data_IF_381832458880
#
_entry.id   IF_381832458880
#
_cell.length_a   1.000
_cell.length_b   1.000
_cell.length_c   1.000
_cell.angle_alpha   90.00
_cell.angle_beta   90.00
_cell.angle_gamma   90.00
#
_symmetry.space_group_name_H-M   'P 1'
#
loop_
_entity.id
_entity.type
_entity.pdbx_description
1 polymer ?
#
# COMPACT_ATOMS: atom_id res chain seq x y z
N UNK A 1 -13.07 11.98 23.47
CA UNK A 1 -12.09 11.37 22.85
C UNK A 1 -10.81 11.74 23.11
N UNK A 2 -9.48 10.72 23.55
CA UNK A 2 -7.91 11.30 23.11
C UNK A 2 -7.76 12.53 21.89
N UNK A 3 -6.88 12.54 21.92
CA UNK A 3 -6.24 13.55 20.60
C UNK A 3 -5.83 12.46 19.72
N UNK A 4 -4.91 11.45 20.33
CA UNK A 4 -4.46 10.49 19.81
C UNK A 4 -5.58 9.69 18.94
N UNK A 5 -7.00 9.39 19.63
CA UNK A 5 -8.29 8.62 18.98
C UNK A 5 -8.48 9.46 17.45
N UNK A 6 -8.66 10.72 17.95
CA UNK A 6 -9.57 11.40 16.59
C UNK A 6 -7.92 11.23 15.75
N UNK A 7 -6.59 11.35 15.49
CA UNK A 7 -5.93 11.34 14.77
C UNK A 7 -6.15 9.63 13.54
N UNK A 8 -6.28 8.93 15.05
CA UNK A 8 -6.20 7.85 14.34
C UNK A 8 -7.24 7.19 13.36
N UNK A 9 -8.33 8.08 14.23
CA UNK A 9 -9.86 8.23 12.98
C UNK A 9 -9.53 8.70 12.01
N UNK A 10 -9.22 9.99 11.58
CA UNK A 10 -8.74 11.01 11.16
C UNK A 10 -8.31 10.38 9.97
N UNK A 11 -6.62 9.13 10.17
CA UNK A 11 -6.00 8.40 9.72
C UNK A 11 -6.87 7.27 8.30
N UNK A 12 -7.33 6.65 9.21
CA UNK A 12 -8.23 5.90 8.69
C UNK A 12 -8.92 5.50 8.12
N UNK A 13 -9.68 6.91 8.08
CA UNK A 13 -11.01 7.54 7.28
C UNK A 13 -10.39 7.72 6.09
N UNK A 14 -9.41 9.05 6.39
CA UNK A 14 -8.71 9.75 5.38
C UNK A 14 -7.98 8.68 4.15
N UNK A 15 -7.92 7.60 5.02
CA UNK A 15 -6.69 6.43 4.05
C UNK A 15 -7.06 5.92 3.39
N UNK A 16 -9.13 5.61 3.95
CA UNK A 16 -9.79 4.59 2.90
C UNK A 16 -10.11 5.35 2.12
N UNK A 17 -10.83 7.03 2.26
CA UNK A 17 -10.88 7.99 1.03
C UNK A 17 -9.59 7.98 0.32
N UNK A 18 -9.05 8.13 0.42
CA UNK A 18 -7.73 8.32 -0.66
C UNK A 18 -7.83 7.11 -1.36
N UNK A 19 -7.63 6.13 -0.98
CA UNK A 19 -7.41 4.46 -1.73
C UNK A 19 -8.79 4.50 -2.63
N UNK A 20 -9.79 4.98 -2.28
CA UNK A 20 -10.70 4.80 -2.81
C UNK A 20 -10.85 5.22 -3.94
N UNK A 21 -10.88 6.83 -4.08
CA UNK A 21 -10.03 7.67 -4.71
C UNK A 21 -9.10 7.44 -6.01
N UNK A 22 -7.64 7.29 -5.45
CA UNK A 22 -6.80 6.49 -6.62
C UNK A 22 -6.89 5.01 -7.03
N UNK A 23 -7.86 4.33 -6.19
CA UNK A 23 -8.00 2.62 -7.35
C UNK A 23 -8.05 2.07 -8.41
N UNK A 24 -8.72 3.72 -9.59
CA UNK A 24 -8.41 3.21 -10.51
C UNK A 24 -7.16 2.94 -11.07
N UNK A 25 -6.02 3.21 -10.39
CA UNK A 25 -5.16 4.17 -10.54
C UNK A 25 -4.19 2.65 -10.21
N UNK A 26 -4.14 2.56 -9.34
CA UNK A 26 -4.17 0.79 -8.59
C UNK A 26 -4.56 -0.12 -9.31
N UNK A 27 -5.80 -0.23 -9.48
CA UNK A 27 -6.38 -1.41 -10.64
C UNK A 27 -5.25 -1.18 -12.26
N UNK A 28 -5.17 -0.19 -12.82
CA UNK A 28 -4.80 0.04 -14.11
C UNK A 28 -3.22 -0.75 -13.29
N UNK A 29 -2.27 -0.07 -12.85
CA UNK A 29 -1.09 -0.35 -12.60
C UNK A 29 -0.89 -1.83 -11.99
N UNK A 30 -1.85 -2.80 -11.71
CA UNK A 30 -1.80 -4.08 -11.11
C UNK A 30 -1.72 -4.56 -12.28
N UNK A 31 -2.81 -4.26 -13.38
CA UNK A 31 -3.03 -5.28 -14.79
C UNK A 31 -1.48 -5.01 -15.29
N UNK A 32 -1.56 -3.75 -15.54
CA UNK A 32 0.05 -3.08 -16.23
C UNK A 32 1.02 -4.08 -16.16
N UNK A 33 1.51 -4.48 -14.54
CA UNK A 33 2.28 -5.16 -13.91
C UNK A 33 2.29 -6.81 -14.20
N UNK A 34 0.79 -7.40 -14.72
CA UNK A 34 0.57 -8.48 -14.83
C UNK A 34 0.26 -8.99 -16.63
N UNK A 35 0.23 -7.92 -17.37
CA UNK A 35 0.33 -7.97 -18.86
C UNK A 35 1.87 -8.35 -19.13
N UNK A 36 1.79 -8.87 -20.09
CA UNK A 36 3.17 -9.16 -21.21
C UNK A 36 2.84 -8.32 -22.35
N UNK A 37 4.36 -8.20 -22.93
CA UNK A 37 4.88 -6.52 -24.09
C UNK A 37 3.97 -6.96 -24.71
N UNK A 38 2.76 -8.03 -25.62
CA UNK A 38 2.62 -7.98 -26.54
C UNK A 38 1.49 -6.85 -26.65
N UNK A 39 0.92 -6.11 -25.87
CA UNK A 39 0.33 -4.86 -25.53
C UNK A 39 0.64 -3.76 -24.63
N UNK A 40 1.92 -2.97 -25.48
CA UNK A 40 2.30 -1.58 -25.15
C UNK A 40 1.03 -0.62 -25.23
N UNK A 41 -0.35 -0.76 -24.86
CA UNK A 41 -1.55 0.19 -24.32
C UNK A 41 -1.08 1.66 -23.48
N UNK A 42 -0.94 2.56 -24.13
CA UNK A 42 -1.25 3.99 -23.18
C UNK A 42 -2.32 3.97 -22.30
N UNK A 43 -1.80 4.55 -21.53
CA UNK A 43 -2.67 4.63 -20.01
C UNK A 43 -4.24 5.40 -20.35
N UNK A 44 -4.17 5.57 -21.30
CA UNK A 44 -5.96 6.61 -21.89
C UNK A 44 -6.64 4.89 -23.00
N UNK A 45 -5.54 4.21 -23.26
CA UNK A 45 -6.01 3.50 -24.12
C UNK A 45 -6.71 1.71 -23.03
N UNK A 46 -5.60 2.20 -21.83
CA UNK A 46 -5.39 1.03 -20.77
C UNK A 46 -7.40 1.24 -20.15
N UNK A 47 -7.25 3.03 -19.95
CA UNK A 47 -8.45 2.80 -19.41
C UNK A 47 -10.10 2.55 -20.55
N UNK A 48 -9.37 2.85 -21.78
CA UNK A 48 -10.88 2.81 -22.62
C UNK A 48 -10.82 1.58 -22.46
N UNK A 49 -10.13 0.30 -22.30
CA UNK A 49 -10.52 -1.26 -22.65
C UNK A 49 -10.87 -1.46 -21.55
N UNK A 50 -10.62 -0.64 -20.39
CA UNK A 50 -11.63 -1.61 -19.11
C UNK A 50 -12.65 -1.11 -19.20
N UNK A 51 -13.45 0.20 -19.53
CA UNK A 51 -14.43 0.85 -19.72
C UNK A 51 -15.15 0.20 -20.78
N UNK A 52 -14.69 -0.46 -21.63
CA UNK A 52 -15.50 -0.68 -23.24
C UNK A 52 -15.57 -2.47 -22.48
N UNK A 53 -14.93 -3.41 -21.91
CA UNK A 53 -15.14 -4.45 -21.71
C UNK A 53 -16.42 -4.73 -20.25
N UNK A 54 -15.57 -3.70 -19.15
CA UNK A 54 -15.79 -4.46 -18.10
C UNK A 54 -16.65 -3.33 -17.44
N UNK A 55 -17.26 -1.98 -18.21
CA UNK A 55 -17.22 -0.90 -17.67
C UNK A 55 -17.08 0.23 -16.81
N UNK A 56 -17.49 1.63 -16.42
CA UNK A 56 -16.60 1.81 -15.09
C UNK A 56 -16.20 1.34 -14.09
N UNK A 57 -17.46 0.52 -13.41
CA UNK A 57 -17.49 -0.51 -12.38
C UNK A 57 -15.94 -1.25 -12.55
N UNK A 58 -15.60 -1.77 -13.80
CA UNK A 58 -14.19 -2.60 -13.85
C UNK A 58 -12.83 -1.85 -12.99
N UNK A 59 -12.92 -0.67 -13.79
CA UNK A 59 -11.65 0.22 -12.99
C UNK A 59 -12.05 0.11 -11.38
N UNK A 60 -12.56 -0.29 -10.56
CA UNK A 60 -13.16 -0.63 -9.23
C UNK A 60 -12.97 -2.09 -8.63
N UNK A 61 -12.86 -2.99 -9.52
CA UNK A 61 -12.54 -4.55 -9.44
C UNK A 61 -11.41 -4.79 -8.14
N UNK A 62 -12.06 -5.33 -7.10
CA UNK A 62 -10.88 -5.67 -6.00
C UNK A 62 -10.72 -4.32 -5.12
N UNK A 63 -11.44 -3.55 -5.08
CA UNK A 63 -11.55 -2.53 -3.71
C UNK A 63 -11.76 -2.91 -2.26
N UNK A 64 -13.07 -3.50 -2.39
CA UNK A 64 -13.84 -4.21 -1.08
C UNK A 64 -12.67 -5.27 -0.67
N UNK A 65 -12.12 -5.94 -1.23
CA UNK A 65 -11.22 -7.31 -1.24
C UNK A 65 -9.38 -6.31 -0.67
N UNK A 66 -9.23 -5.05 -1.32
CA UNK A 66 -8.09 -4.25 -0.77
C UNK A 66 -8.67 -3.75 0.46
N UNK A 67 -10.10 -3.24 0.88
CA UNK A 67 -10.42 -1.89 2.05
C UNK A 67 -10.13 -3.00 3.32
N UNK A 68 -10.44 -4.57 2.94
CA UNK A 68 -10.68 -5.39 4.13
C UNK A 68 -9.34 -5.62 4.29
N UNK A 69 -8.17 -5.82 3.21
CA UNK A 69 -7.10 -6.27 3.03
C UNK A 69 -6.40 -5.78 4.27
N UNK A 70 -6.52 -4.28 3.60
CA UNK A 70 -5.72 -3.26 4.66
C UNK A 70 -5.94 -2.97 6.04
N UNK A 71 -7.40 -3.33 6.62
CA UNK A 71 -7.60 -3.20 7.75
C UNK A 71 -7.56 -5.08 8.55
N UNK A 72 -7.34 -5.75 7.96
CA UNK A 72 -6.65 -6.92 8.54
C UNK A 72 -5.28 -6.63 8.51
N UNK A 73 -4.50 -6.51 7.22
CA UNK A 73 -3.17 -6.18 7.27
C UNK A 73 -2.27 -5.33 8.42
N UNK A 74 -3.21 -4.05 8.77
CA UNK A 74 -2.55 -3.06 9.62
C UNK A 74 -2.85 -3.69 11.34
N UNK A 75 -3.97 -4.53 11.01
CA UNK A 75 -4.54 -5.37 12.61
C UNK A 75 -3.25 -5.91 12.89
N UNK A 76 -3.07 -7.47 12.18
CA UNK A 76 -2.32 -8.20 12.39
C UNK A 76 -0.62 -7.14 12.59
N UNK A 77 -0.70 -6.40 11.76
CA UNK A 77 0.76 -5.76 11.63
C UNK A 77 1.27 -5.27 13.28
N UNK A 78 0.23 -4.03 13.32
CA UNK A 78 0.41 -3.49 14.89
C UNK A 78 0.42 -5.09 16.16
N UNK A 79 -1.06 -5.81 16.11
CA UNK A 79 -0.54 -6.57 17.28
C UNK A 79 1.01 -7.27 17.32
N UNK A 80 1.63 -7.87 16.07
CA UNK A 80 2.69 -8.32 15.84
C UNK A 80 4.05 -7.25 16.05
N UNK A 81 3.91 -6.18 16.07
CA UNK A 81 4.62 -4.99 16.38
C UNK A 81 4.67 -4.55 17.62
N UNK A 82 3.79 -4.53 18.37
CA UNK A 82 3.66 -4.08 19.83
C UNK A 82 4.33 -4.98 20.72
N UNK A 83 4.16 -6.76 20.35
CA UNK A 83 4.09 -7.61 21.24
C UNK A 83 5.92 -7.84 21.02
N UNK A 84 6.85 -7.08 19.66
CA UNK A 84 7.50 -7.36 19.76
C UNK A 84 8.53 -6.22 20.23
N UNK A 85 8.15 -5.31 20.31
CA UNK A 85 8.17 -4.08 21.08
C UNK A 85 8.40 -4.31 22.26
N UNK A 86 7.04 -5.24 23.27
CA UNK A 86 7.07 -5.45 24.55
C UNK A 86 8.64 -6.55 24.78
N UNK A 87 8.54 -7.23 23.86
CA UNK A 87 10.15 -8.55 24.19
C UNK A 87 11.11 -7.69 24.18
N UNK A 88 11.30 -6.78 23.14
CA UNK A 88 12.82 -5.80 23.15
C UNK A 88 12.73 -5.45 24.51
N UNK A 89 11.59 -4.43 24.38
CA UNK A 89 12.13 -3.41 25.90
C UNK A 89 12.14 -4.71 27.03
N UNK A 90 11.45 -5.67 27.27
CA UNK A 90 11.87 -6.89 28.27
C UNK A 90 12.97 -6.94 28.35
N UNK A 91 13.11 -6.92 27.44
CA UNK A 91 15.03 -8.00 27.28
C UNK A 91 16.12 -6.71 27.99
N UNK A 92 15.92 -5.94 27.82
CA UNK A 92 16.85 -4.69 27.95
C UNK A 92 17.22 -4.66 29.65
N UNK A 93 16.17 -5.42 30.18
CA UNK A 93 16.01 -5.38 31.89
C UNK A 93 15.75 -4.32 32.33
N UNK A 94 15.91 -3.96 33.68
CA UNK A 94 15.47 -2.95 34.61
C UNK A 94 16.99 -2.07 34.80
N UNK A 95 17.70 -1.81 33.71
CA UNK A 95 18.52 -0.81 33.97
C UNK A 95 18.30 0.67 34.22
N UNK A 96 18.81 1.30 35.69
CA UNK A 96 17.57 2.55 35.87
C UNK A 96 18.60 3.70 35.25
N UNK A 97 18.93 3.28 34.23
CA UNK A 97 19.31 4.41 33.47
C UNK A 97 19.07 5.15 32.52
N UNK A 98 18.07 4.33 31.25
CA UNK A 98 16.92 5.08 30.40
C UNK A 98 15.64 5.20 31.15
N UNK A 99 15.17 6.68 31.18
CA UNK A 99 14.03 6.93 31.30
C UNK A 99 12.80 6.70 29.92
N UNK A 100 13.63 6.18 29.10
CA UNK A 100 12.82 6.32 27.76
C UNK A 100 12.34 4.77 27.29
N UNK A 101 10.75 4.63 27.40
CA UNK A 101 10.28 3.75 27.02
C UNK A 101 10.04 3.28 25.42
N UNK A 102 11.55 4.08 24.71
CA UNK A 102 11.34 4.21 23.63
C UNK A 102 12.37 3.23 22.51
N UNK A 103 11.98 1.90 21.50
CA UNK A 103 12.63 1.04 20.91
C UNK A 103 13.96 2.66 20.21
N UNK A 104 14.93 1.39 20.23
CA UNK A 104 16.20 2.34 19.32
C UNK A 104 15.74 2.12 17.93
N UNK A 105 16.21 2.70 16.90
CA UNK A 105 16.05 3.03 15.37
C UNK A 105 16.50 1.43 15.36
N UNK A 106 17.23 0.87 15.20
CA UNK A 106 18.06 -0.50 15.09
C UNK A 106 16.75 -1.78 15.10
N UNK A 107 16.33 -1.35 16.41
CA UNK A 107 15.29 -2.57 17.10
C UNK A 107 13.51 -2.20 16.57
N UNK A 108 13.27 -0.40 16.08
CA UNK A 108 12.26 -0.35 15.58
C UNK A 108 12.15 -1.20 14.10
N UNK A 109 13.34 -1.18 12.96
CA UNK A 109 13.48 -1.66 12.07
C UNK A 109 12.85 -3.27 12.41
N UNK A 110 14.03 -3.60 13.22
CA UNK A 110 14.08 -5.41 13.03
C UNK A 110 12.41 -5.88 14.15
N UNK A 111 11.97 -5.14 14.93
CA UNK A 111 10.70 -5.24 15.14
C UNK A 111 9.87 -5.14 13.81
N UNK A 112 9.70 -4.33 12.96
CA UNK A 112 8.89 -4.01 12.19
C UNK A 112 8.93 -5.31 10.85
N UNK A 113 10.51 -5.16 10.36
CA UNK A 113 10.92 -6.53 9.78
C UNK A 113 9.90 -7.80 10.15
N UNK A 114 10.22 -8.31 11.58
CA UNK A 114 9.49 -9.56 12.25
C UNK A 114 8.28 -9.53 11.54
N UNK A 115 7.09 -8.38 12.32
CA UNK A 115 6.06 -7.78 12.27
C UNK A 115 5.52 -7.85 10.55
N UNK A 116 6.27 -7.36 10.09
CA UNK A 116 5.93 -7.37 8.60
C UNK A 116 5.56 -8.49 7.72
N UNK A 117 6.66 -9.68 8.36
CA UNK A 117 7.18 -10.97 7.68
C UNK A 117 6.13 -11.46 8.22
N UNK A 118 5.55 -11.96 9.22
CA UNK A 118 4.34 -12.30 9.82
C UNK A 118 3.38 -12.04 9.24
N UNK A 119 3.23 -10.91 9.74
CA UNK A 119 1.72 -10.29 8.65
C UNK A 119 1.30 -10.37 6.72
N UNK A 120 2.33 -10.38 6.27
CA UNK A 120 2.63 -10.85 4.86
C UNK A 120 2.52 -12.87 4.44
N UNK A 121 2.90 -13.00 5.41
CA UNK A 121 2.26 -14.89 5.65
C UNK A 121 1.01 -14.82 5.83
N UNK A 122 0.58 -14.16 6.99
CA UNK A 122 -1.16 -14.32 7.34
C UNK A 122 -2.00 -13.85 6.49
N UNK A 123 -1.40 -12.54 5.72
CA UNK A 123 -2.48 -11.65 5.04
C UNK A 123 -2.16 -12.16 3.70
N UNK A 124 -1.27 -12.87 2.95
CA UNK A 124 -0.89 -13.18 1.17
C UNK A 124 -1.99 -13.64 0.90
N UNK A 125 -3.21 -14.82 1.29
CA UNK A 125 -3.95 -14.76 0.83
C UNK A 125 -5.29 -14.31 0.44
N UNK A 126 -5.57 -13.23 1.22
CA UNK A 126 -6.19 -11.58 0.42
C UNK A 126 -5.62 -11.08 -0.17
N UNK A 127 -4.43 -10.68 -0.59
CA UNK A 127 -3.69 -10.28 -1.38
C UNK A 127 -3.73 -10.90 -2.68
N UNK A 128 -3.86 -12.31 -2.83
CA UNK A 128 -4.06 -13.04 -3.67
C UNK A 128 -5.15 -13.00 -4.03
N UNK A 129 -6.28 -13.03 -3.66
CA UNK A 129 -7.55 -12.69 -3.92
C UNK A 129 -7.63 -11.71 -4.76
N UNK A 130 -7.48 -10.43 -4.06
CA UNK A 130 -7.34 -8.99 -4.21
C UNK A 130 -6.84 -9.00 -6.00
N UNK A 131 -5.72 -9.38 -5.63
CA UNK A 131 -4.84 -9.26 -7.07
C UNK A 131 -5.56 -10.14 -8.49
N UNK A 132 -6.20 -10.84 -7.92
CA UNK A 132 -6.85 -11.89 -8.98
C UNK A 132 -8.43 -11.26 -9.97
N UNK A 133 -9.00 -10.81 -8.45
CA UNK A 133 -9.81 -9.92 -8.77
C UNK A 133 -10.04 -8.74 -9.36
N UNK A 134 -8.58 -8.08 -9.47
CA UNK A 134 -8.05 -6.89 -10.37
C UNK A 134 -7.79 -7.18 -11.46
N UNK A 135 -7.24 -7.80 -11.70
CA UNK A 135 -6.40 -9.39 -13.20
C UNK A 135 -7.47 -9.82 -14.17
N UNK A 136 -8.16 -10.54 -13.53
CA UNK A 136 -9.28 -11.44 -14.28
C UNK A 136 -10.79 -10.62 -14.18
N UNK A 137 -11.05 -10.49 -15.87
CA UNK A 137 -12.08 -10.73 -15.99
C UNK A 137 -13.07 -11.98 -16.38
N UNK A 138 -13.83 -12.81 -15.49
CA UNK A 138 -14.87 -13.92 -15.67
C UNK A 138 -15.69 -13.80 -16.36
N UNK A 139 -15.88 -14.40 -17.37
CA UNK A 139 -17.08 -14.43 -18.64
C UNK A 139 -18.07 -14.42 -17.60
N UNK A 140 -19.82 -13.92 -17.88
CA UNK A 140 -20.72 -14.19 -17.32
C UNK A 140 -21.35 -14.96 -17.83
N UNK A 141 -21.71 -15.93 -16.38
CA UNK A 141 -23.04 -17.03 -17.07
C UNK A 141 -24.44 -16.98 -16.47
N UNK A 142 -25.16 -17.15 -16.47
CA UNK A 142 -26.60 -17.03 -16.22
C UNK A 142 -26.89 -18.20 -15.44
N UNK A 143 -27.76 -18.71 -14.58
CA UNK A 143 -28.84 -19.60 -14.21
C UNK A 143 -28.23 -20.61 -14.54
N UNK A 144 -28.19 -21.02 -15.43
CA UNK A 144 -28.17 -21.92 -16.56
C UNK A 144 -26.90 -22.32 -16.80
N UNK A 145 -25.86 -21.88 -16.87
CA UNK A 145 -24.44 -21.70 -16.57
C UNK A 145 -24.01 -21.41 -18.25
N UNK A 146 -25.51 -21.02 -19.25
CA UNK A 146 -24.51 -20.45 -20.58
C UNK A 146 -24.04 -18.78 -20.31
N UNK A 147 -22.84 -18.67 -21.61
CA UNK A 147 -22.79 -17.49 -21.51
C UNK A 147 -23.69 -16.51 -21.81
N UNK A 148 -23.51 -15.32 -20.98
CA UNK A 148 -24.30 -14.40 -21.34
C UNK A 148 -23.23 -13.49 -22.22
N UNK A 149 -24.26 -12.95 -23.58
CA UNK A 149 -23.97 -12.57 -24.45
C UNK A 149 -24.28 -10.70 -24.04
N UNK A 150 -22.65 -9.55 -25.03
CA UNK A 150 -23.12 -8.20 -24.94
C UNK A 150 -24.15 -8.19 -26.19
N UNK A 151 -24.50 -7.04 -26.06
CA UNK A 151 -25.25 -6.34 -27.42
C UNK A 151 -24.69 -6.90 -28.72
N UNK A 152 -23.02 -7.00 -28.77
CA UNK A 152 -22.73 -7.76 -29.75
C UNK A 152 -22.42 -8.87 -30.46
N UNK A 153 -23.26 -9.23 -28.90
CA UNK A 153 -22.79 -10.60 -29.14
C UNK A 153 -21.68 -11.83 -28.81
N UNK A 154 -20.84 -10.61 -28.27
CA UNK A 154 -19.70 -11.36 -27.26
C UNK A 154 -19.96 -11.73 -25.99
N UNK A 155 -19.39 -12.90 -25.45
CA UNK A 155 -19.03 -12.98 -24.35
C UNK A 155 -19.17 -12.12 -23.18
N UNK A 156 -20.04 -11.67 -22.42
CA UNK A 156 -19.95 -10.54 -21.58
C UNK A 156 -19.00 -10.84 -20.33
N UNK A 157 -17.69 -9.96 -20.12
CA UNK A 157 -17.31 -10.27 -18.94
C UNK A 157 -17.63 -9.38 -17.72
N UNK A 158 -17.88 -10.25 -16.91
CA UNK A 158 -17.82 -9.13 -15.81
C UNK A 158 -17.14 -9.81 -14.81
N UNK A 159 -16.87 -9.05 -13.53
CA UNK A 159 -15.98 -8.86 -12.09
C UNK A 159 -16.31 -10.31 -11.78
N UNK A 160 -15.12 -11.00 -11.22
CA UNK A 160 -15.75 -12.30 -10.03
C UNK A 160 -15.78 -11.47 -9.01
N UNK A 161 -16.81 -12.26 -8.03
CA UNK A 161 -16.73 -12.06 -6.81
C UNK A 161 -15.59 -12.29 -5.98
N UNK A 162 -15.24 -12.25 -4.64
CA UNK A 162 -13.99 -12.65 -3.93
C UNK A 162 -14.32 -14.18 -3.37
N UNK A 163 -15.68 -14.73 -3.64
CA UNK A 163 -15.89 -16.13 -3.16
C UNK A 163 -15.64 -16.79 -4.91
N UNK A 164 -16.03 -16.42 -5.78
CA UNK A 164 -15.67 -16.97 -6.88
C UNK A 164 -13.93 -17.50 -6.98
N UNK A 165 -13.36 -16.31 -6.69
CA UNK A 165 -11.94 -16.40 -6.81
C UNK A 165 -11.67 -17.18 -6.05
N UNK A 166 -11.83 -17.29 -4.64
CA UNK A 166 -11.19 -18.05 -3.97
C UNK A 166 -11.53 -20.09 -4.50
N UNK A 167 -13.13 -19.94 -4.88
CA UNK A 167 -13.35 -20.99 -5.04
C UNK A 167 -12.14 -21.83 -6.37
N UNK A 168 -12.17 -20.99 -7.83
CA UNK A 168 -11.70 -21.25 -8.64
C UNK A 168 -9.83 -21.73 -8.46
N UNK A 169 -9.01 -20.92 -6.88
CA UNK A 169 -8.07 -20.62 -6.62
C UNK A 169 -7.98 -22.44 -6.03
N UNK A 170 -8.95 -22.47 -5.19
CA UNK A 170 -9.00 -24.13 -4.48
C UNK A 170 -9.18 -24.96 -5.77
N UNK A 171 -10.05 -25.06 -6.52
CA UNK A 171 -10.32 -25.91 -7.48
C UNK A 171 -8.85 -26.35 -7.88
N UNK A 172 -8.32 -24.81 -8.48
CA UNK A 172 -6.73 -24.92 -9.53
C UNK A 172 -5.49 -25.39 -8.79
N UNK A 173 -5.53 -24.83 -7.72
CA UNK A 173 -4.30 -25.19 -6.73
C UNK A 173 -3.85 -25.60 -5.83
N UNK A 174 -5.01 -25.78 -4.98
CA UNK A 174 -5.38 -25.87 -3.61
C UNK A 174 -5.19 -25.02 -2.47
N UNK A 175 -4.81 -25.50 -1.10
CA UNK A 175 -4.71 -24.17 -0.29
C UNK A 175 -3.32 -23.70 -0.41
N UNK A 176 -2.63 -24.13 -1.45
CA UNK A 176 -1.09 -23.42 -1.58
C UNK A 176 -1.16 -22.48 -2.37
N UNK A 177 -2.13 -22.44 -3.38
CA UNK A 177 -2.59 -21.13 -4.37
C UNK A 177 -2.73 -20.03 -3.64
N UNK A 178 -3.16 -19.97 -2.51
CA UNK A 178 -3.37 -18.72 -1.52
C UNK A 178 -2.05 -18.03 -1.39
N UNK A 179 -1.01 -18.51 -0.71
CA UNK A 179 0.43 -18.13 -0.62
C UNK A 179 1.49 -17.63 -2.19
N UNK A 180 0.75 -18.02 -3.10
CA UNK A 180 1.67 -17.43 -4.34
C UNK A 180 1.93 -16.12 -4.38
N UNK A 181 3.53 -15.72 -4.87
CA UNK A 181 4.20 -14.66 -4.90
C UNK A 181 4.60 -14.92 -3.06
N UNK A 182 4.46 -15.26 -2.45
CA UNK A 182 4.95 -15.42 -0.76
C UNK A 182 6.25 -14.43 -1.20
N UNK A 183 7.23 -15.54 -1.86
CA UNK A 183 8.62 -15.16 -1.73
C UNK A 183 9.12 -13.25 -2.31
N UNK A 184 8.94 -13.10 -3.46
CA UNK A 184 8.56 -11.68 -3.52
C UNK A 184 8.20 -10.81 -2.82
N UNK A 185 6.98 -11.63 -2.14
CA UNK A 185 6.16 -9.97 -0.95
C UNK A 185 6.95 -10.21 0.43
N UNK A 186 7.85 -11.19 0.87
CA UNK A 186 8.91 -11.09 2.01
C UNK A 186 9.66 -9.91 1.72
N UNK A 187 10.56 -10.06 0.13
CA UNK A 187 11.55 -8.95 -0.26
C UNK A 187 10.81 -8.07 -0.01
N UNK A 188 9.45 -7.56 -0.21
CA UNK A 188 8.88 -6.47 -0.16
C UNK A 188 8.79 -5.73 0.97
N UNK A 189 8.94 -6.17 2.37
CA UNK A 189 8.50 -6.16 3.76
C UNK A 189 9.96 -5.15 3.98
N UNK A 190 11.17 -5.25 2.89
CA UNK A 190 12.38 -4.24 3.41
C UNK A 190 11.43 -2.62 2.51
N UNK A 191 10.54 -2.71 1.72
CA UNK A 191 10.49 -0.98 1.10
C UNK A 191 9.84 -0.32 1.96
N UNK A 192 9.27 -0.37 3.47
CA UNK A 192 9.19 0.63 4.61
C UNK A 192 10.64 0.68 4.90
N UNK A 193 11.82 -0.15 5.39
CA UNK A 193 12.78 0.20 5.91
C UNK A 193 14.02 0.94 4.96
N UNK A 194 14.12 0.91 3.38
CA UNK A 194 14.66 1.51 2.21
C UNK A 194 13.85 3.43 2.41
N UNK A 195 12.43 3.22 2.21
CA UNK A 195 11.90 4.41 2.64
C UNK A 195 12.19 5.49 3.60
N UNK A 196 12.29 4.46 4.76
CA UNK A 196 12.58 5.44 6.12
C UNK A 196 14.27 5.79 6.15
N UNK A 197 15.12 4.85 5.59
CA UNK A 197 15.98 5.16 5.61
C UNK A 197 16.46 6.21 4.37
N UNK A 198 16.16 6.48 3.01
CA UNK A 198 16.39 7.56 2.15
C UNK A 198 15.60 8.93 2.72
N UNK A 199 14.42 8.44 3.52
CA UNK A 199 13.76 9.68 4.13
C UNK A 199 15.00 10.37 5.03
N UNK A 200 15.51 9.84 5.76
CA UNK A 200 16.48 10.32 6.62
C UNK A 200 17.61 10.93 6.45
N UNK A 201 18.15 10.25 4.97
CA UNK A 201 19.32 10.69 4.90
C UNK A 201 18.79 12.00 3.55
N UNK A 202 17.23 12.39 2.90
CA UNK A 202 17.29 13.36 2.04
C UNK A 202 17.23 14.87 3.66
N UNK A 203 16.43 14.16 4.28
CA UNK A 203 16.34 14.90 5.84
C UNK A 203 17.51 15.95 6.29
N UNK A 204 18.54 14.98 6.54
CA UNK A 204 20.00 15.35 6.85
C UNK A 204 20.48 15.77 5.25
N UNK A 205 20.53 15.87 4.57
CA UNK A 205 20.68 16.70 3.58
C UNK A 205 20.73 18.30 3.17
N UNK A 206 18.87 17.98 3.18
CA UNK A 206 18.38 19.41 2.84
C UNK A 206 18.64 20.28 4.50
N UNK A 207 19.23 19.74 5.72
CA UNK A 207 19.53 20.69 6.99
C UNK A 207 20.61 20.67 6.87
N UNK A 208 21.45 20.47 6.44
CA UNK A 208 23.17 20.62 5.66
C UNK A 208 23.01 21.38 5.01
N UNK A 209 22.32 21.85 4.04
CA UNK A 209 22.14 22.52 2.40
C UNK A 209 21.82 24.16 3.24
N UNK A 210 20.64 23.61 4.42
CA UNK A 210 20.10 25.21 4.99
C UNK A 210 21.36 25.37 5.68
N UNK A 211 21.74 24.93 6.43
CA UNK A 211 23.33 25.57 7.26
C UNK A 211 24.24 26.15 6.71
N UNK A 212 24.78 25.33 5.53
CA UNK A 212 25.71 25.84 4.79
C UNK A 212 25.40 26.64 4.36
N UNK A 213 23.99 27.50 3.74
CA UNK A 213 23.43 28.62 3.38
C UNK A 213 23.42 29.85 4.26
N UNK A 214 23.43 29.40 5.58
CA UNK A 214 23.64 30.59 6.52
C UNK A 214 24.78 30.47 7.11
N UNK A 215 25.47 30.31 6.66
CA UNK A 215 27.42 30.47 6.96
C UNK A 215 27.53 29.98 8.47
N UNK A 216 26.50 28.85 8.78
CA UNK A 216 26.65 28.42 10.34
C UNK A 216 27.69 27.29 9.65
N UNK A 217 29.01 26.56 10.58
CA UNK A 217 29.73 25.62 10.53
C UNK A 217 28.93 24.75 11.56
N UNK A 218 29.17 23.75 11.27
CA UNK A 218 28.65 22.13 11.38
C UNK A 218 28.91 21.91 13.57
N UNK A 219 29.68 22.81 13.80
CA UNK A 219 30.29 22.62 15.30
C UNK A 219 29.93 23.60 16.22
N UNK A 220 28.68 24.17 15.76
CA UNK A 220 27.99 25.00 16.74
C UNK A 220 26.92 25.02 17.61
N UNK A 221 26.49 25.09 18.06
CA UNK A 221 24.73 24.79 19.03
C UNK A 221 23.66 25.50 18.45
N UNK A 222 23.54 25.40 17.22
CA UNK A 222 22.64 25.61 15.96
C UNK A 222 22.29 24.63 15.14
N UNK A 223 22.28 23.17 15.68
CA UNK A 223 22.05 22.28 14.79
C UNK A 223 20.20 22.77 14.87
N UNK A 224 20.39 22.66 13.17
CA UNK A 224 18.55 22.53 12.59
C UNK A 224 17.96 21.49 12.73
N UNK A 225 17.14 21.59 13.94
CA UNK A 225 16.40 20.60 13.87
C UNK A 225 15.37 20.17 12.79
N UNK A 226 15.23 18.30 13.13
CA UNK A 226 13.95 18.44 12.32
C UNK A 226 12.72 19.15 12.82
N UNK A 227 12.08 20.03 13.85
CA UNK A 227 11.27 20.87 13.58
C UNK A 227 11.30 22.37 12.93
N UNK A 228 12.71 22.81 12.06
CA UNK A 228 12.68 23.66 11.49
C UNK A 228 12.10 23.72 10.16
N UNK A 229 11.89 22.04 10.00
CA UNK A 229 11.30 21.74 8.65
C UNK A 229 9.70 22.12 8.64
N UNK A 230 9.20 22.64 7.30
CA UNK A 230 7.90 22.95 7.21
C UNK A 230 6.85 21.52 6.60
N UNK A 231 5.78 21.42 7.22
CA UNK A 231 4.97 20.99 6.53
C UNK A 231 5.50 19.64 5.06
N UNK A 232 5.43 20.99 4.36
CA UNK A 232 5.81 21.16 2.28
C UNK A 232 7.06 20.12 2.60
N UNK A 233 7.94 20.27 3.27
CA UNK A 233 9.48 19.77 3.30
C UNK A 233 9.20 18.36 3.79
N UNK A 234 8.30 18.16 4.51
CA UNK A 234 8.23 16.39 4.72
C UNK A 234 7.61 16.11 4.06
N UNK A 235 6.49 16.36 3.28
CA UNK A 235 5.65 15.81 2.55
C UNK A 235 6.35 15.45 1.40
N UNK A 236 7.31 16.50 0.53
CA UNK A 236 7.82 15.88 -0.57
C UNK A 236 8.90 15.17 -0.38
N UNK A 237 10.02 15.60 0.85
CA UNK A 237 10.73 14.61 0.81
C UNK A 237 10.41 13.12 1.32
N UNK A 238 9.12 12.80 1.72
CA UNK A 238 8.31 11.20 2.21
C UNK A 238 7.52 11.00 0.49
N UNK A 239 7.17 11.63 -0.28
CA UNK A 239 7.17 11.40 -1.53
C UNK A 239 8.21 10.80 -2.27
N UNK A 240 9.57 11.85 -2.42
CA UNK A 240 10.80 11.20 -2.94
C UNK A 240 11.18 9.70 -2.68
N UNK A 241 11.24 9.74 -1.23
CA UNK A 241 12.04 8.51 -0.64
C UNK A 241 10.90 7.39 -0.89
N UNK A 242 9.47 7.86 -0.62
CA UNK A 242 8.40 6.74 -1.15
C UNK A 242 8.92 6.14 -2.65
N UNK A 243 8.69 7.24 -3.52
CA UNK A 243 9.25 6.91 -5.18
C UNK A 243 10.37 6.06 -5.48
N UNK A 244 11.72 6.38 -4.69
CA UNK A 244 12.86 5.60 -4.70
C UNK A 244 12.62 4.17 -3.65
N UNK A 245 12.46 3.91 -2.66
CA UNK A 245 11.74 3.00 -2.46
C UNK A 245 10.91 1.99 -3.43
N UNK A 246 10.13 2.10 -3.60
CA UNK A 246 8.83 1.31 -4.95
C UNK A 246 9.98 1.58 -5.89
N UNK A 247 10.54 2.19 -6.70
CA UNK A 247 11.53 1.85 -8.05
C UNK A 247 12.30 0.61 -7.91
N UNK A 248 12.84 1.16 -6.78
CA UNK A 248 14.09 0.41 -5.85
C UNK A 248 13.38 -1.45 -6.15
N UNK A 249 11.86 -1.57 -5.39
CA UNK A 249 11.29 -2.70 -5.18
C UNK A 249 10.16 -3.06 -6.75
N UNK A 250 10.35 -2.38 -7.33
CA UNK A 250 9.27 -2.34 -8.23
C UNK A 250 9.54 -4.16 -9.17
N UNK A 251 10.70 -4.57 -9.29
CA UNK A 251 10.53 -5.84 -9.67
C UNK A 251 9.95 -6.93 -9.23
N UNK A 252 9.81 -7.16 -8.04
CA UNK A 252 9.29 -7.87 -6.68
C UNK A 252 7.91 -7.35 -6.65
N UNK A 253 7.66 -6.24 -6.86
CA UNK A 253 5.91 -6.38 -7.22
C UNK A 253 5.28 -6.58 -8.42
N UNK A 254 6.16 -6.63 -9.46
CA UNK A 254 6.19 -7.35 -10.76
C UNK A 254 5.55 -8.57 -10.83
N UNK A 255 6.68 -9.12 -10.14
CA UNK A 255 6.92 -11.28 -9.94
C UNK A 255 5.74 -11.53 -9.19
N UNK A 256 5.31 -10.77 -8.19
CA UNK A 256 4.61 -11.01 -7.18
C UNK A 256 3.05 -10.87 -7.66
N UNK A 257 2.97 -9.98 -8.23
CA UNK A 257 1.78 -9.67 -8.95
C UNK A 257 1.80 -10.68 -10.16
N UNK A 258 2.49 -10.81 -10.98
CA UNK A 258 2.27 -11.79 -11.68
C UNK A 258 1.57 -13.61 -11.33
N UNK A 259 2.73 -13.45 -10.09
CA UNK A 259 2.88 -14.64 -9.63
C UNK A 259 1.07 -14.81 -9.06
N UNK A 260 0.48 -14.02 -7.85
CA UNK A 260 -0.54 -14.38 -7.80
C UNK A 260 -2.10 -13.83 -8.77
N UNK A 261 -1.53 -13.01 -9.68
CA UNK A 261 -2.76 -13.20 -10.71
C UNK A 261 -2.96 -14.66 -11.28
N UNK A 262 -2.07 -15.46 -11.55
CA UNK A 262 -1.89 -17.13 -11.38
C UNK A 262 -2.32 -17.13 -13.30
N UNK A 263 -1.68 -15.77 -14.06
CA UNK A 263 -2.35 -15.77 -15.57
C UNK A 263 -0.79 -16.64 -16.39
N UNK A 264 0.03 -16.66 -15.30
CA UNK A 264 1.55 -17.37 -15.97
C UNK A 264 1.98 -18.39 -14.83
N UNK A 265 2.06 -19.19 -15.77
CA UNK A 265 2.60 -20.84 -15.24
C UNK A 265 4.33 -20.70 -14.57
N UNK A 266 4.44 -19.43 -13.78
CA UNK A 266 5.81 -19.83 -13.40
C UNK A 266 5.99 -21.00 -12.29
N UNK A 267 6.81 -21.71 -11.79
CA UNK A 267 7.16 -22.58 -10.57
C UNK A 267 8.04 -22.06 -9.60
N UNK A 268 8.34 -21.05 -10.05
CA UNK A 268 9.38 -19.98 -8.76
C UNK A 268 9.83 -18.68 -9.12
N UNK A 269 10.04 -17.96 -7.93
CA UNK A 269 10.02 -16.43 -8.10
C UNK A 269 11.16 -15.94 -8.49
N UNK A 270 12.60 -16.93 -8.89
CA UNK A 270 13.63 -16.32 -9.22
C UNK A 270 13.28 -17.09 -11.10
N UNK A 271 12.63 -18.13 -11.05
CA UNK A 271 12.06 -18.71 -12.41
C UNK A 271 11.15 -17.30 -13.11
N UNK A 272 10.43 -17.03 -12.77
CA UNK A 272 9.68 -15.96 -12.87
C UNK A 272 10.34 -14.64 -13.66
N UNK A 273 11.26 -13.95 -12.69
CA UNK A 273 12.43 -12.86 -12.92
C UNK A 273 13.24 -13.63 -14.03
N UNK A 274 13.70 -14.30 -14.26
CA UNK A 274 14.18 -14.70 -15.46
C UNK A 274 13.66 -14.84 -17.05
N UNK A 275 12.31 -15.68 -16.89
CA UNK A 275 11.67 -15.72 -17.77
C UNK A 275 11.32 -14.37 -18.37
N UNK A 276 10.58 -13.33 -17.26
CA UNK A 276 10.50 -11.85 -17.45
C UNK A 276 11.59 -11.30 -18.71
N UNK A 277 13.02 -11.19 -17.83
CA UNK A 277 14.01 -11.28 -18.11
C UNK A 277 14.22 -11.69 -19.75
N UNK A 278 13.97 -12.90 -19.74
CA UNK A 278 14.25 -13.42 -21.58
C UNK A 278 13.47 -12.97 -22.55
N UNK A 279 11.86 -12.63 -21.79
CA UNK A 279 10.99 -12.92 -22.85
C UNK A 279 10.64 -11.03 -22.91
N UNK A 280 11.13 -10.40 -22.19
CA UNK A 280 10.57 -9.11 -21.94
C UNK A 280 11.86 -7.69 -21.72
N UNK A 281 12.57 -8.23 -21.19
CA UNK A 281 14.11 -7.56 -21.56
C UNK A 281 13.43 -6.44 -19.69
N UNK A 282 14.65 -6.11 -19.34
CA UNK A 282 13.90 -5.13 -18.00
C UNK A 282 13.02 -4.65 -18.03
N UNK A 283 12.72 -3.79 -19.17
CA UNK A 283 11.39 -3.09 -19.21
C UNK A 283 10.06 -3.80 -18.63
N UNK A 284 10.03 -5.44 -18.84
CA UNK A 284 9.11 -6.03 -18.15
C UNK A 284 9.02 -6.17 -17.12
N UNK A 285 10.16 -6.11 -16.05
CA UNK A 285 10.22 -5.60 -14.59
C UNK A 285 9.90 -4.71 -14.58
N UNK A 286 9.63 -3.33 -15.16
CA UNK A 286 8.99 -1.83 -14.41
C UNK A 286 7.87 -1.87 -15.25
N UNK A 287 7.01 -2.69 -15.86
CA UNK A 287 5.84 -2.71 -16.65
C UNK A 287 4.75 -2.26 -15.35
N UNK A 288 3.70 -0.79 -15.45
CA UNK A 288 3.32 -0.27 -14.91
C UNK A 288 3.71 0.81 -13.51
N UNK A 289 5.23 0.94 -13.74
CA UNK A 289 5.30 1.70 -12.81
C UNK A 289 5.00 3.02 -12.82
N UNK A 290 5.38 3.76 -13.76
CA UNK A 290 4.28 5.06 -14.10
C UNK A 290 3.23 5.28 -13.38
N UNK A 291 2.65 4.63 -13.46
CA UNK A 291 0.74 4.56 -13.09
C UNK A 291 1.08 4.14 -11.58
N UNK A 292 2.00 3.24 -11.37
CA UNK A 292 2.14 2.79 -10.10
C UNK A 292 3.15 4.05 -8.85
N UNK A 293 3.58 4.80 -9.61
CA UNK A 293 4.17 6.05 -8.78
C UNK A 293 3.19 7.44 -8.87
N UNK A 294 2.52 7.70 -10.07
CA UNK A 294 1.71 8.24 -9.63
C UNK A 294 0.64 8.08 -8.87
N UNK A 295 -0.33 6.72 -8.89
CA UNK A 295 -0.71 6.47 -8.15
C UNK A 295 -0.24 6.62 -6.71
N UNK A 296 0.76 6.56 -6.01
CA UNK A 296 1.74 6.88 -4.63
C UNK A 296 1.37 8.36 -4.40
N UNK A 297 1.78 9.15 -5.60
CA UNK A 297 2.05 10.32 -5.09
C UNK A 297 0.38 11.19 -4.75
N UNK A 298 -0.71 10.90 -5.94
CA UNK A 298 -2.42 11.27 -5.59
C UNK A 298 -2.41 10.70 -3.76
N UNK A 299 -2.17 9.58 -3.71
CA UNK A 299 -2.71 8.42 -2.47
C UNK A 299 -2.44 9.50 -1.75
N UNK A 300 -1.11 9.71 -1.63
CA UNK A 300 -0.19 10.34 -0.04
C UNK A 300 -0.71 12.22 -0.45
N UNK A 301 -1.22 12.73 -1.15
CA UNK A 301 -1.56 13.96 -1.46
C UNK A 301 -3.11 13.64 -0.96
N UNK A 302 -3.89 12.97 -1.39
CA UNK A 302 -5.17 13.28 -0.64
C UNK A 302 -5.47 12.41 0.40
N UNK A 303 -4.24 11.47 1.04
CA UNK A 303 -4.21 11.27 2.38
C UNK A 303 -3.91 12.40 3.43
N UNK A 304 -2.88 13.15 3.17
CA UNK A 304 -3.03 14.35 4.02
C UNK A 304 -3.90 15.59 3.96
N UNK A 305 -4.11 15.77 2.96
CA UNK A 305 -5.62 16.71 2.81
C UNK A 305 -7.19 16.05 3.57
N UNK A 306 -7.13 15.00 3.52
CA UNK A 306 -8.45 14.00 4.13
C UNK A 306 -8.02 14.51 5.87
N UNK A 307 -7.23 13.57 6.00
CA UNK A 307 -6.08 13.12 7.40
C UNK A 307 -6.53 15.27 8.09
N UNK A 308 -6.11 16.12 7.25
CA UNK A 308 -6.14 17.49 7.87
C UNK A 308 -7.54 18.04 8.37
N UNK A 309 -8.64 17.61 7.04
CA UNK A 309 -9.81 17.56 6.80
C UNK A 309 -11.23 17.14 8.14
N UNK A 310 -10.47 15.69 8.07
CA UNK A 310 -11.29 15.35 9.34
C UNK A 310 -10.98 15.76 10.36
N UNK A 311 -9.48 15.53 10.85
CA UNK A 311 -9.55 16.28 12.12
C UNK A 311 -9.81 17.16 12.66
N UNK A 312 -9.96 18.30 11.93
CA UNK A 312 -10.74 19.91 11.77
C UNK A 312 -12.23 19.58 12.09
N UNK A 313 -12.65 18.96 11.33
CA UNK A 313 -14.42 18.17 11.45
C UNK A 313 -14.49 17.40 12.28
N UNK A 314 -13.77 16.55 13.03
CA UNK A 314 -13.98 15.80 14.17
C UNK A 314 -13.58 16.84 15.82
N UNK A 315 -12.83 17.72 15.47
CA UNK A 315 -12.73 18.31 16.74
C UNK A 315 -13.50 19.73 16.14
N UNK A 316 -14.17 20.20 15.64
CA UNK A 316 -15.01 21.31 15.45
C UNK A 316 -16.47 20.44 16.15
N UNK A 317 -16.70 19.04 15.94
CA UNK A 317 -18.19 18.58 16.89
C UNK A 317 -17.85 18.48 17.78
N UNK A 318 -16.64 18.08 18.43
CA UNK A 318 -16.49 17.39 20.18
C UNK A 318 -16.48 18.97 20.46
N UNK A 319 -16.51 19.92 20.02
CA UNK A 319 -16.34 21.28 20.86
C UNK A 319 -17.88 21.78 21.02
N UNK A 320 -18.53 21.90 19.60
CA UNK A 320 -19.42 21.81 19.47
C UNK A 320 -20.82 20.75 20.76
N UNK A 321 -20.30 19.20 20.46
CA UNK A 321 -21.31 18.82 21.70
C UNK A 321 -21.03 18.96 22.86
N UNK A 322 -19.72 19.70 23.34
CA UNK A 322 -19.41 19.99 24.84
C UNK A 322 -20.05 21.41 25.08
N UNK A 323 -20.20 22.08 24.28
CA UNK A 323 -21.14 23.49 24.38
C UNK A 323 -22.39 23.22 24.74
N UNK A 324 -23.04 22.26 23.77
CA UNK A 324 -24.47 21.52 24.06
C UNK A 324 -24.63 20.92 25.24
N UNK A 325 -23.92 20.48 25.66
CA UNK A 325 -24.01 19.51 27.24
C UNK A 325 -23.85 20.87 27.99
N UNK A 326 -23.26 21.83 27.62
CA UNK A 326 -22.87 22.87 28.90
C UNK A 326 -23.77 23.48 29.14
N UNK A 327 -24.70 23.56 28.07
CA UNK A 327 -26.45 24.56 27.98
C UNK A 327 -27.03 23.82 29.00
N UNK A 328 -27.36 22.59 28.18
CA UNK A 328 -27.97 21.29 29.00
C UNK A 328 -28.11 21.37 30.19
N UNK A 329 -26.91 21.39 30.84
CA UNK A 329 -26.41 21.41 32.05
C UNK A 329 -26.83 22.62 33.16
N UNK A 330 -27.13 23.56 32.33
CA UNK A 330 -27.29 24.73 33.02
C UNK A 330 -28.99 25.02 33.21
N UNK A 331 -29.88 24.26 32.30
CA UNK A 331 -31.39 24.03 32.60
C UNK A 331 -31.53 22.81 33.49
#
# INVERSE_FOLDING_TARGET
>A
MSDSAIHALAGSVGGSAAMALTYPLVNLSTRAAVQTKKEELTTREAVAKVIKSEGVLGLYSGLTSSLFGIAVTNGVYYAFYEEMRSLLIRRRGNTPTSSTSALTTTEGILAGLIAGSITTLTTNPIWTVQTAQATHATTARNASGAIETDVEGNAKKVKPSAITVVKEILEKDGLKGFWRGIGPALILVLNPVIQYTTFERLVSLLLGFRLAKQGATPTGKTALGRSSLSDWDLFFLGALSKLVATSGTYPYIVVKSRLQAATHKYKSSIKAVLHILEAEGVNGLYAGLGLKLLQSVLTAAFMFVAQRRIYEFVKKLIVLSAERKKLVSKV
#
